data_IF_183851982929
#
_entry.id   IF_183851982929
#
_cell.length_a   1.000
_cell.length_b   1.000
_cell.length_c   1.000
_cell.angle_alpha   90.00
_cell.angle_beta   90.00
_cell.angle_gamma   90.00
#
_symmetry.space_group_name_H-M   'P 1'
#
loop_
_entity.id
_entity.type
_entity.pdbx_description
1 polymer ?
#
# COMPACT_ATOMS: atom_id res chain seq x y z
N UNK A 1 3.19 -9.84 -1.97
CA UNK A 1 1.88 -8.55 -2.38
C UNK A 1 0.88 -9.26 -2.05
N UNK A 2 -0.55 -8.52 -1.61
CA UNK A 2 -1.70 -8.64 -1.66
C UNK A 2 -2.33 -7.95 -2.09
N UNK A 3 -3.70 -8.38 -3.10
CA UNK A 3 -4.30 -7.92 -3.65
C UNK A 3 -6.05 -7.71 -2.98
N UNK A 4 -6.28 -6.60 -2.09
CA UNK A 4 -7.39 -6.61 -0.92
C UNK A 4 -8.62 -5.49 -1.54
N UNK A 5 -9.43 -6.05 -1.51
CA UNK A 5 -10.70 -5.42 -1.99
C UNK A 5 -11.41 -4.64 -0.65
N UNK A 6 -11.09 -5.43 0.44
CA UNK A 6 -11.30 -4.86 1.89
C UNK A 6 -11.18 -3.39 2.56
N UNK A 7 -9.85 -3.32 1.94
CA UNK A 7 -8.98 -1.73 2.22
C UNK A 7 -9.27 -0.87 1.36
N UNK A 8 -9.45 0.98 2.07
CA UNK A 8 -9.35 1.36 1.29
C UNK A 8 -8.45 1.97 0.63
N UNK A 9 -7.20 1.67 1.50
CA UNK A 9 -5.87 2.46 1.05
C UNK A 9 -4.70 1.62 0.63
N UNK A 10 -3.66 1.72 0.37
CA UNK A 10 -2.34 1.19 -0.36
C UNK A 10 -1.40 1.24 0.53
N UNK A 11 -0.79 -0.05 1.08
CA UNK A 11 0.03 0.02 2.03
C UNK A 11 1.28 -0.58 1.61
N UNK A 12 2.64 0.04 2.60
CA UNK A 12 3.98 -0.83 2.12
C UNK A 12 4.47 -1.20 3.52
N UNK A 13 4.82 -2.64 3.71
CA UNK A 13 5.41 -2.77 4.63
C UNK A 13 6.69 -1.59 5.56
N UNK A 14 6.75 -1.28 6.48
CA UNK A 14 7.42 -0.56 7.01
C UNK A 14 8.65 -1.14 7.27
N UNK A 15 8.71 -2.70 7.75
CA UNK A 15 10.34 -3.08 7.63
C UNK A 15 10.66 -3.32 6.31
N UNK A 16 10.01 -3.09 5.29
CA UNK A 16 10.53 -3.34 3.76
C UNK A 16 11.57 -2.18 3.50
N UNK A 17 10.22 -1.10 3.81
CA UNK A 17 11.16 0.30 3.58
C UNK A 17 12.97 0.55 4.58
N UNK A 18 12.52 -0.24 5.40
CA UNK A 18 13.81 -0.01 6.79
C UNK A 18 14.61 -0.60 5.85
N UNK A 19 14.99 -2.07 5.74
CA UNK A 19 15.55 -3.07 4.70
C UNK A 19 16.02 -2.48 3.49
N UNK A 20 15.32 -1.56 2.53
CA UNK A 20 15.82 -1.18 1.45
C UNK A 20 16.24 0.26 1.52
N UNK A 21 16.27 0.87 3.18
CA UNK A 21 16.10 2.26 3.31
C UNK A 21 15.83 3.34 2.52
N UNK A 22 14.25 2.89 1.96
CA UNK A 22 14.17 3.85 0.93
C UNK A 22 13.46 4.90 1.82
N UNK A 23 13.42 6.26 1.08
CA UNK A 23 12.87 7.37 1.69
C UNK A 23 11.64 7.98 1.49
N UNK A 24 11.24 7.90 2.80
CA UNK A 24 9.33 8.91 3.03
C UNK A 24 9.11 9.48 3.38
N UNK A 25 8.31 10.07 3.07
CA UNK A 25 7.57 11.45 3.65
C UNK A 25 6.89 10.85 4.49
N UNK A 26 7.02 11.99 6.26
CA UNK A 26 6.46 11.43 7.30
C UNK A 26 5.71 12.93 7.32
N UNK A 27 4.36 13.16 7.86
CA UNK A 27 3.51 14.44 7.96
C UNK A 27 2.74 14.18 9.91
N UNK A 28 3.68 14.74 10.29
CA UNK A 28 3.57 15.06 11.46
C UNK A 28 2.00 15.38 12.17
N UNK A 29 1.36 15.99 11.34
CA UNK A 29 0.14 16.81 11.99
C UNK A 29 -1.00 15.98 10.80
N UNK A 30 -1.21 14.87 10.57
CA UNK A 30 -1.61 13.71 10.12
C UNK A 30 -1.37 12.48 10.34
N UNK A 31 -2.77 12.13 11.25
CA UNK A 31 -2.72 10.35 11.42
C UNK A 31 -3.42 9.28 10.66
N UNK A 32 -3.20 8.41 10.41
CA UNK A 32 -3.76 7.25 10.08
C UNK A 32 -4.64 6.55 10.78
N UNK A 33 -5.96 5.84 10.65
CA UNK A 33 -6.72 5.06 11.79
C UNK A 33 -6.53 3.82 10.36
N UNK A 34 -6.24 2.59 11.07
CA UNK A 34 -6.15 0.94 10.35
C UNK A 34 -7.18 0.81 11.29
N UNK A 35 -8.03 0.09 10.43
CA UNK A 35 -9.04 -1.33 11.01
C UNK A 35 -9.32 -1.22 12.28
N UNK A 36 -10.65 -2.09 12.87
CA UNK A 36 -11.17 -2.26 13.86
C UNK A 36 -11.02 -2.06 15.09
N UNK A 37 -8.94 -1.77 15.32
CA UNK A 37 -8.07 -1.65 16.48
C UNK A 37 -7.80 -0.13 16.06
N UNK A 38 -8.71 1.06 16.46
CA UNK A 38 -8.10 2.61 16.15
C UNK A 38 -6.81 2.13 16.90
N UNK A 39 -5.93 2.27 15.70
CA UNK A 39 -4.22 2.92 16.18
C UNK A 39 -4.19 3.61 15.54
N UNK A 40 -3.44 5.13 15.97
CA UNK A 40 -3.48 6.27 15.50
C UNK A 40 -2.11 6.19 15.60
N UNK A 41 -1.14 6.68 14.32
CA UNK A 41 0.28 6.58 13.91
C UNK A 41 0.16 7.67 13.27
N UNK A 42 1.46 8.28 13.17
CA UNK A 42 1.68 9.73 12.16
C UNK A 42 1.64 8.63 10.67
N UNK A 43 1.46 10.02 10.10
CA UNK A 43 1.35 9.07 8.43
C UNK A 43 2.46 9.67 7.99
N UNK A 44 3.18 8.29 7.79
CA UNK A 44 4.45 8.40 6.84
C UNK A 44 3.93 7.87 5.53
N UNK A 45 4.44 8.40 4.11
CA UNK A 45 4.07 7.86 2.66
C UNK A 45 5.55 7.53 2.06
N UNK A 46 5.33 6.61 1.22
CA UNK A 46 6.29 6.54 -0.17
C UNK A 46 5.56 6.26 -1.55
N UNK A 47 6.02 6.89 -2.55
CA UNK A 47 5.56 6.77 -3.56
C UNK A 47 6.33 5.75 -4.04
N UNK A 48 5.17 5.22 -5.09
CA UNK A 48 5.71 3.35 -5.35
C UNK A 48 5.36 3.70 -6.73
N UNK A 49 6.14 3.18 -7.70
CA UNK A 49 5.95 2.30 -8.96
C UNK A 49 6.08 0.55 -8.98
N UNK A 50 5.10 0.13 -9.36
CA UNK A 50 4.74 -1.15 -9.31
C UNK A 50 4.73 -1.52 -10.81
N UNK A 51 5.65 -2.64 -11.15
CA UNK A 51 5.05 -3.73 -12.33
C UNK A 51 4.51 -4.30 -12.50
N UNK A 52 3.42 -4.66 -13.06
CA UNK A 52 2.67 -5.62 -12.75
C UNK A 52 2.43 -6.46 -14.16
N UNK A 53 2.35 -7.91 -13.98
CA UNK A 53 2.32 -8.35 -15.59
C UNK A 53 1.18 -8.14 -15.72
N UNK A 54 1.06 -8.48 -16.98
CA UNK A 54 -0.57 -8.67 -17.51
C UNK A 54 -0.94 -6.49 -17.61
N UNK A 55 -0.45 -5.73 -17.10
CA UNK A 55 -0.68 -4.21 -17.32
C UNK A 55 0.23 -3.51 -18.16
N UNK A 56 -0.05 -2.90 -18.93
CA UNK A 56 0.61 -2.29 -20.31
C UNK A 56 1.43 -1.11 -19.59
N UNK A 57 1.24 -0.40 -18.66
CA UNK A 57 1.88 0.36 -17.50
C UNK A 57 2.20 0.39 -15.98
N UNK A 58 2.82 0.99 -15.67
CA UNK A 58 3.28 0.34 -14.14
C UNK A 58 2.16 1.45 -13.09
N UNK A 59 2.01 0.80 -12.89
CA UNK A 59 1.28 1.61 -11.70
C UNK A 59 1.70 2.32 -10.50
N UNK A 60 1.40 3.62 -11.09
CA UNK A 60 2.06 4.63 -10.06
C UNK A 60 1.10 5.30 -8.60
N UNK A 61 1.49 5.18 -7.72
CA UNK A 61 1.15 5.13 -6.20
C UNK A 61 1.44 5.91 -5.34
N UNK A 62 0.59 6.25 -4.59
CA UNK A 62 1.46 6.73 -2.81
C UNK A 62 1.27 5.44 -1.98
N UNK A 63 1.45 5.28 -1.29
CA UNK A 63 1.37 3.75 -0.38
C UNK A 63 2.00 4.60 1.42
N UNK A 64 0.99 4.38 2.60
CA UNK A 64 0.84 4.35 3.37
C UNK A 64 1.61 3.06 3.88
N UNK A 65 2.92 3.88 4.55
CA UNK A 65 3.96 2.72 5.17
C UNK A 65 3.13 2.58 6.72
N UNK A 66 3.42 1.32 6.90
CA UNK A 66 2.64 0.52 8.13
C UNK A 66 3.21 -0.43 8.33
N UNK A 67 3.19 -1.25 9.62
CA UNK A 67 3.03 -2.59 10.39
C UNK A 67 2.17 -3.55 9.60
N UNK A 68 2.00 -3.96 8.50
CA UNK A 68 1.52 -4.67 7.95
C UNK A 68 1.87 -6.57 7.96
N UNK A 69 1.29 -7.75 7.87
CA UNK A 69 1.65 -9.15 7.96
C UNK A 69 3.00 -9.24 7.14
N UNK A 70 4.56 -9.76 7.60
CA UNK A 70 5.42 -9.90 7.31
C UNK A 70 4.92 -11.05 5.98
N UNK A 71 4.46 -11.53 5.53
CA UNK A 71 4.31 -12.16 4.61
C UNK A 71 4.01 -11.28 3.17
N UNK A 72 3.69 -10.31 3.19
CA UNK A 72 3.52 -9.05 2.38
C UNK A 72 4.42 -7.78 2.32
N UNK A 73 5.34 -7.52 1.16
CA UNK A 73 6.07 -6.45 1.15
C UNK A 73 4.83 -5.44 0.68
N UNK A 74 3.08 -5.32 0.49
CA UNK A 74 2.74 -4.50 -0.06
C UNK A 74 1.34 -5.14 -0.29
N UNK A 75 0.34 -4.16 0.23
CA UNK A 75 -1.01 -4.34 0.01
C UNK A 75 -1.40 -3.14 -0.93
N UNK A 76 -2.32 -3.87 -1.82
CA UNK A 76 -2.99 -2.63 -3.05
C UNK A 76 -4.53 -2.90 -2.69
N UNK A 77 -4.71 -1.55 -2.64
CA UNK A 77 -6.60 -1.41 -1.58
C UNK A 77 -7.32 -1.12 -3.19
N UNK A 78 -8.57 -0.70 -2.92
CA UNK A 78 -9.66 -0.18 -3.38
C UNK A 78 -9.06 0.94 -4.63
N UNK A 79 -7.94 1.93 -4.04
CA UNK A 79 -7.20 3.00 -5.19
C UNK A 79 -7.12 1.84 -6.63
N UNK A 80 -5.95 0.61 -5.97
CA UNK A 80 -5.28 -0.16 -7.62
C UNK A 80 -6.85 -0.49 -8.12
N UNK A 81 -7.73 -1.07 -7.64
CA UNK A 81 -8.87 -1.67 -8.37
C UNK A 81 -9.84 -0.33 -9.12
N UNK A 82 -9.92 0.54 -8.42
CA UNK A 82 -10.53 1.41 -9.20
C UNK A 82 -9.72 2.58 -10.35
N UNK A 83 -8.68 2.64 -10.46
CA UNK A 83 -7.66 3.16 -11.41
C UNK A 83 -7.13 1.94 -12.53
N UNK A 84 -6.81 0.73 -12.36
CA UNK A 84 -6.59 -0.25 -13.10
C UNK A 84 -7.39 -1.06 -13.39
N UNK A 85 -8.99 -1.29 -13.02
CA UNK A 85 -9.87 -2.21 -13.24
C UNK A 85 -9.22 -3.55 -13.71
N UNK A 86 -8.56 -3.91 -13.20
CA UNK A 86 -8.42 -5.42 -13.55
C UNK A 86 -9.06 -6.50 -13.47
N UNK A 87 -9.22 -7.50 -14.65
CA UNK A 87 -9.97 -8.71 -14.84
C UNK A 87 -9.41 -9.56 -13.79
N UNK A 88 -10.43 -9.64 -12.89
CA UNK A 88 -9.66 -10.71 -11.79
C UNK A 88 -10.95 -11.97 -12.22
N UNK A 89 -9.60 -13.10 -12.88
CA UNK A 89 -10.08 -14.55 -13.44
C UNK A 89 -10.16 -15.22 -11.52
N UNK A 90 -11.41 -16.16 -11.28
CA UNK A 90 -11.56 -16.41 -10.12
C UNK A 90 -11.95 -17.64 -10.41
N UNK A 91 -11.35 -18.32 -10.95
CA UNK A 91 -11.05 -19.51 -11.56
C UNK A 91 -10.84 -20.78 -11.28
#
# INVERSE_FOLDING_TARGET
>A
MLLDCGTTTIYVSSRWVAEHQLQTTQFSDKTIRVDNKIVESELEVLPLEIQVSGLDEAYKCVAVVYAIPDEFDCILGIPFFQDMQPQIDWR
#
